data_IF_386977410048
#
_entry.id   IF_386977410048
#
_cell.length_a   1.000
_cell.length_b   1.000
_cell.length_c   1.000
_cell.angle_alpha   90.00
_cell.angle_beta   90.00
_cell.angle_gamma   90.00
#
_symmetry.space_group_name_H-M   'P 1'
#
loop_
_entity.id
_entity.type
_entity.pdbx_description
1 polymer ?
#
# COMPACT_ATOMS: atom_id res chain seq x y z
N UNK A 1 5.72 47.04 31.81
CA UNK A 1 7.24 46.33 31.67
C UNK A 1 6.75 44.82 31.44
N UNK A 2 7.31 44.93 30.09
CA UNK A 2 7.20 43.62 28.99
C UNK A 2 8.75 43.41 29.47
N UNK A 3 8.38 41.99 29.65
CA UNK A 3 10.01 41.00 29.41
C UNK A 3 9.75 39.82 29.72
N UNK A 4 9.34 38.94 28.26
CA UNK A 4 10.06 37.44 28.05
C UNK A 4 9.35 36.16 28.63
N UNK A 5 8.35 36.06 28.22
CA UNK A 5 7.29 34.73 27.71
C UNK A 5 8.30 34.26 26.09
N UNK A 6 9.58 34.06 26.80
CA UNK A 6 10.29 33.37 25.62
C UNK A 6 9.81 31.90 25.07
N UNK A 7 9.33 31.59 23.77
CA UNK A 7 8.82 30.17 24.13
C UNK A 7 10.16 29.41 24.08
N UNK A 8 10.19 28.27 24.85
CA UNK A 8 10.57 27.25 25.79
C UNK A 8 10.58 26.52 23.57
N UNK A 9 11.11 26.84 22.80
CA UNK A 9 11.72 26.21 21.30
C UNK A 9 12.98 26.14 21.93
N UNK A 10 13.04 25.63 22.71
CA UNK A 10 14.54 24.57 22.89
C UNK A 10 15.14 24.09 20.78
N UNK A 11 15.54 24.56 20.49
CA UNK A 11 16.11 24.01 18.98
C UNK A 11 15.45 22.43 18.74
N UNK A 12 14.65 22.33 18.49
CA UNK A 12 13.94 20.74 18.03
C UNK A 12 14.59 20.37 17.09
N UNK A 13 16.35 19.67 17.50
CA UNK A 13 17.24 19.08 16.64
C UNK A 13 16.18 19.03 15.77
N UNK A 14 16.72 19.37 14.10
CA UNK A 14 15.72 19.22 12.74
C UNK A 14 15.12 17.66 12.74
N UNK A 15 14.16 17.39 13.01
CA UNK A 15 13.54 16.08 12.89
C UNK A 15 13.67 15.84 11.69
N UNK A 16 14.61 14.34 11.42
CA UNK A 16 14.86 14.45 9.74
C UNK A 16 13.34 13.76 9.59
N UNK A 17 12.43 14.65 9.10
CA UNK A 17 11.10 14.15 8.35
C UNK A 17 11.36 13.36 7.08
N UNK A 18 11.08 11.81 7.39
CA UNK A 18 11.50 11.17 6.35
C UNK A 18 10.08 11.67 5.47
N UNK A 19 10.80 12.39 4.40
CA UNK A 19 9.51 13.00 2.92
C UNK A 19 9.69 11.55 2.26
N UNK A 20 8.95 10.89 2.56
CA UNK A 20 8.52 9.44 1.87
C UNK A 20 8.52 9.78 0.59
N UNK A 21 8.45 11.44 0.24
CA UNK A 21 8.27 11.46 -1.18
C UNK A 21 9.49 11.49 -2.17
N UNK A 22 10.54 11.46 -1.39
CA UNK A 22 11.91 11.45 -2.01
C UNK A 22 12.91 9.91 -1.32
N UNK A 23 11.80 9.49 -0.85
CA UNK A 23 12.60 7.72 -0.60
C UNK A 23 12.01 7.08 -1.92
N UNK A 24 13.22 6.24 -2.65
CA UNK A 24 13.31 5.86 -3.70
C UNK A 24 12.43 4.69 -3.76
N UNK A 25 11.24 4.56 -4.89
CA UNK A 25 10.65 3.43 -5.19
C UNK A 25 10.28 2.01 -4.49
N UNK A 26 11.60 1.37 -4.78
CA UNK A 26 11.75 0.09 -4.19
C UNK A 26 12.21 -0.03 -2.44
N UNK A 27 12.85 1.01 -1.66
CA UNK A 27 13.09 1.17 -0.78
C UNK A 27 11.69 1.44 0.40
N UNK A 28 10.29 2.35 -0.92
CA UNK A 28 9.07 2.27 0.27
C UNK A 28 8.78 0.67 -0.16
N UNK A 29 9.14 0.13 -0.97
CA UNK A 29 8.03 -1.37 -1.49
C UNK A 29 9.06 -2.36 -0.51
N UNK A 30 9.81 -2.20 -0.42
CA UNK A 30 10.87 -3.08 1.04
C UNK A 30 11.23 -2.63 2.20
N UNK A 31 9.95 -1.60 2.43
CA UNK A 31 9.87 -0.98 4.15
C UNK A 31 11.20 -0.77 4.76
N UNK A 32 12.20 -0.40 3.53
CA UNK A 32 13.78 0.16 4.28
C UNK A 32 14.19 0.91 4.75
N UNK A 33 13.21 2.17 4.53
CA UNK A 33 12.83 3.32 5.35
C UNK A 33 12.93 3.16 6.73
N UNK A 34 12.17 2.25 7.10
CA UNK A 34 11.55 2.06 8.49
C UNK A 34 13.22 1.67 9.39
N UNK A 35 14.04 0.96 9.25
CA UNK A 35 15.10 0.21 9.37
C UNK A 35 15.72 1.22 10.24
N UNK A 36 15.98 2.88 10.23
CA UNK A 36 16.48 3.56 11.68
C UNK A 36 15.76 3.46 12.65
N UNK A 37 14.31 3.80 12.44
CA UNK A 37 13.89 4.15 13.31
C UNK A 37 13.46 2.36 14.43
N UNK A 38 13.77 1.14 13.96
CA UNK A 38 13.71 0.43 14.19
C UNK A 38 15.32 -0.22 15.21
N UNK A 39 16.44 0.63 14.27
CA UNK A 39 17.32 0.51 15.41
C UNK A 39 17.26 1.21 16.35
N UNK A 40 16.43 2.32 16.26
CA UNK A 40 16.88 3.49 17.63
C UNK A 40 15.79 2.75 18.56
N UNK A 41 14.87 2.07 18.58
CA UNK A 41 13.81 1.25 19.39
C UNK A 41 14.39 0.48 19.49
N UNK A 42 15.48 -0.32 19.03
CA UNK A 42 16.27 -1.79 19.91
C UNK A 42 17.12 -1.23 20.90
N UNK A 43 17.68 0.44 21.03
CA UNK A 43 18.75 1.30 21.79
C UNK A 43 18.30 1.75 22.88
N UNK A 44 17.04 2.56 22.68
CA UNK A 44 16.23 3.28 23.90
C UNK A 44 14.60 2.98 23.34
N UNK A 45 13.89 3.75 24.76
CA UNK A 45 12.63 3.79 24.34
C UNK A 45 12.10 4.60 23.49
N UNK A 46 11.31 4.53 22.27
CA UNK A 46 11.61 5.82 20.89
C UNK A 46 10.28 6.93 22.07
N UNK A 47 11.14 8.20 21.96
CA UNK A 47 10.50 9.15 22.66
C UNK A 47 9.51 9.71 21.12
N UNK A 48 8.07 10.38 21.60
CA UNK A 48 7.30 11.14 20.58
C UNK A 48 8.05 11.80 19.60
N UNK A 49 8.93 12.63 19.86
CA UNK A 49 10.36 12.99 18.93
C UNK A 49 11.16 12.11 18.15
N UNK A 50 11.11 11.11 18.06
CA UNK A 50 11.43 9.79 17.42
C UNK A 50 11.22 9.47 16.32
N UNK A 51 9.56 9.85 16.43
CA UNK A 51 8.42 9.14 15.27
C UNK A 51 8.77 10.65 13.99
N UNK A 52 8.78 9.68 13.12
CA UNK A 52 8.99 10.41 11.99
C UNK A 52 7.47 11.29 11.16
N UNK A 53 7.87 12.35 10.94
CA UNK A 53 6.54 13.49 10.58
C UNK A 53 5.42 12.05 9.37
N UNK A 54 4.35 12.98 9.04
CA UNK A 54 3.76 11.94 8.25
C UNK A 54 3.70 12.46 7.14
N UNK A 55 3.40 11.90 5.78
CA UNK A 55 3.94 12.25 4.44
C UNK A 55 2.87 13.22 4.01
N UNK A 56 3.28 14.35 3.19
CA UNK A 56 2.69 15.17 2.50
C UNK A 56 1.45 14.51 2.13
N UNK A 57 1.46 13.61 1.26
CA UNK A 57 0.80 12.71 0.48
C UNK A 57 -0.83 12.37 1.59
N UNK A 58 -0.51 12.17 3.08
CA UNK A 58 -1.37 11.90 3.62
C UNK A 58 -1.41 12.88 4.63
N UNK A 59 -1.41 14.04 4.48
CA UNK A 59 -2.08 14.84 5.28
C UNK A 59 -3.23 15.40 5.15
N UNK A 60 -4.02 15.26 6.70
CA UNK A 60 -5.38 15.81 6.59
C UNK A 60 -6.19 17.51 5.88
N UNK A 61 -5.14 18.19 5.68
CA UNK A 61 -5.81 19.24 4.91
C UNK A 61 -5.19 19.34 3.57
N UNK A 62 -4.34 18.63 3.20
CA UNK A 62 -4.28 18.64 1.71
C UNK A 62 -5.17 17.33 1.59
N UNK A 63 -5.59 16.14 1.88
CA UNK A 63 -6.94 15.85 1.77
C UNK A 63 -8.58 16.36 1.51
N UNK A 64 -7.81 17.17 2.82
CA UNK A 64 -9.52 17.86 2.53
C UNK A 64 -9.40 18.69 1.59
N UNK A 65 -8.85 19.33 0.76
CA UNK A 65 -8.36 20.34 -0.27
C UNK A 65 -8.44 19.09 -1.43
N UNK A 66 -8.07 18.27 -1.74
CA UNK A 66 -8.75 17.24 -2.75
C UNK A 66 -10.27 17.12 -3.06
N UNK A 67 -10.83 16.81 -1.34
CA UNK A 67 -11.93 16.24 -1.64
C UNK A 67 -13.02 17.69 -1.99
N UNK A 68 -12.24 19.34 -1.42
CA UNK A 68 -13.02 20.28 -1.36
C UNK A 68 -13.40 20.43 -3.25
N UNK A 69 -12.18 20.74 -3.44
CA UNK A 69 -12.18 20.86 -5.21
C UNK A 69 -12.82 19.73 -6.05
N UNK A 70 -13.01 18.30 -5.46
CA UNK A 70 -13.80 17.49 -6.58
C UNK A 70 -15.28 17.76 -6.13
N UNK A 71 -15.92 18.34 -4.88
CA UNK A 71 -16.66 18.77 -4.52
C UNK A 71 -17.39 19.84 -5.39
N UNK A 72 -16.70 20.96 -5.43
CA UNK A 72 -16.99 22.11 -6.51
C UNK A 72 -17.07 21.84 -7.69
N UNK A 73 -16.18 21.30 -8.23
CA UNK A 73 -16.60 20.88 -9.26
C UNK A 73 -17.87 19.47 -9.76
N UNK A 74 -17.92 19.31 -8.99
CA UNK A 74 -19.37 18.15 -8.62
C UNK A 74 -20.97 19.38 -8.95
N UNK A 75 -20.40 20.02 -7.99
CA UNK A 75 -21.67 21.13 -7.72
C UNK A 75 -21.78 22.17 -9.21
N UNK A 76 -20.73 22.43 -9.74
CA UNK A 76 -20.72 23.18 -11.19
C UNK A 76 -21.18 22.61 -12.17
N UNK A 77 -21.09 21.41 -12.08
CA UNK A 77 -20.94 20.34 -13.24
C UNK A 77 -22.36 19.45 -13.42
N UNK A 78 -22.93 19.72 -12.73
CA UNK A 78 -24.33 18.50 -12.90
C UNK A 78 -25.63 19.36 -12.43
N UNK A 79 -26.67 18.33 -12.91
CA UNK A 79 -28.00 19.04 -12.77
C UNK A 79 -28.32 17.78 -11.44
N UNK A 80 -28.01 18.21 -9.77
CA UNK A 80 -28.11 17.66 -8.72
C UNK A 80 -29.19 16.47 -9.01
N UNK A 81 -30.16 16.22 -10.03
CA UNK A 81 -31.38 15.69 -9.97
C UNK A 81 -31.24 14.37 -10.32
N UNK A 82 -29.65 13.71 -10.91
CA UNK A 82 -29.93 12.52 -11.15
C UNK A 82 -28.81 11.56 -10.33
N UNK A 83 -28.10 12.29 -9.41
CA UNK A 83 -27.21 11.33 -8.65
C UNK A 83 -27.47 11.04 -7.32
N UNK A 84 -28.19 10.12 -6.57
CA UNK A 84 -28.38 9.95 -5.25
C UNK A 84 -27.93 9.94 -4.40
N UNK A 85 -26.66 10.49 -4.37
CA UNK A 85 -25.52 10.46 -3.45
C UNK A 85 -24.39 11.29 -3.89
N UNK A 86 -23.91 12.60 -4.34
CA UNK A 86 -22.89 13.30 -4.77
C UNK A 86 -21.73 13.53 -3.72
N UNK A 87 -21.93 13.28 -2.04
CA UNK A 87 -20.87 13.21 -1.59
C UNK A 87 -20.15 11.49 -1.94
N UNK A 88 -20.71 10.63 -2.09
CA UNK A 88 -19.70 9.46 -2.65
C UNK A 88 -19.11 9.56 -3.65
N UNK A 89 -19.76 10.13 -4.62
CA UNK A 89 -19.07 10.26 -5.63
C UNK A 89 -17.87 11.40 -5.94
N UNK A 90 -18.22 11.81 -5.26
CA UNK A 90 -16.58 13.19 -4.97
C UNK A 90 -15.65 11.99 -4.54
N UNK A 91 -16.37 11.86 -3.00
CA UNK A 91 -15.10 10.31 -2.35
C UNK A 91 -14.46 10.04 -3.02
N UNK A 92 -15.72 8.56 -4.26
CA UNK A 92 -15.19 7.90 -5.39
C UNK A 92 -14.45 8.54 -6.33
N UNK A 93 -13.92 9.93 -6.62
CA UNK A 93 -13.37 10.79 -7.87
C UNK A 93 -11.87 10.69 -7.32
N UNK A 94 -12.22 10.92 -5.81
CA UNK A 94 -10.68 11.71 -5.37
C UNK A 94 -9.78 10.24 -4.75
N UNK A 95 -10.67 9.13 -4.64
CA UNK A 95 -9.65 8.20 -4.06
C UNK A 95 -9.61 6.80 -4.53
N UNK A 96 -10.09 6.98 -6.43
CA UNK A 96 -10.42 5.92 -7.31
C UNK A 96 -8.61 5.41 -8.06
N UNK A 97 -8.03 6.15 -7.99
CA UNK A 97 -6.65 6.26 -8.15
C UNK A 97 -5.89 5.18 -7.40
N UNK A 98 -5.75 5.29 -6.05
CA UNK A 98 -4.77 5.27 -5.26
C UNK A 98 -5.93 3.71 -4.64
N UNK A 99 -6.81 3.50 -4.54
CA UNK A 99 -8.21 2.56 -4.48
C UNK A 99 -7.78 1.53 -5.16
N UNK A 100 -7.63 1.79 -7.02
CA UNK A 100 -7.45 0.76 -8.17
C UNK A 100 -6.23 0.10 -8.11
N UNK A 101 -4.80 0.86 -7.54
CA UNK A 101 -3.58 0.32 -7.31
C UNK A 101 -3.49 -0.69 -6.31
N UNK A 102 -4.40 -0.61 -5.02
CA UNK A 102 -4.38 -1.33 -4.73
C UNK A 102 -5.12 -2.62 -4.45
N UNK A 103 -6.12 -2.30 -5.14
CA UNK A 103 -7.17 -3.62 -5.77
C UNK A 103 -6.46 -4.99 -6.55
N UNK A 104 -5.54 -3.79 -7.58
CA UNK A 104 -4.92 -4.28 -8.80
C UNK A 104 -3.98 -5.26 -8.51
N UNK A 105 -2.71 -4.95 -7.01
CA UNK A 105 -1.74 -5.73 -6.74
C UNK A 105 -2.47 -6.92 -5.93
N UNK A 106 -3.75 -6.96 -4.91
CA UNK A 106 -4.04 -7.94 -4.72
C UNK A 106 -4.59 -8.96 -5.33
N UNK A 107 -5.25 -8.21 -6.39
CA UNK A 107 -5.68 -9.36 -7.65
C UNK A 107 -4.27 -10.04 -8.31
N UNK A 108 -3.62 -9.51 -8.29
CA UNK A 108 -2.28 -9.96 -9.32
C UNK A 108 -1.63 -11.07 -8.26
N UNK A 109 -1.69 -10.74 -6.75
CA UNK A 109 -0.94 -11.64 -6.08
C UNK A 109 -2.00 -13.04 -6.03
N UNK A 110 -3.13 -12.71 -5.55
CA UNK A 110 -4.13 -13.81 -5.99
C UNK A 110 -3.86 -14.68 -7.04
N UNK A 111 -3.69 -14.23 -8.33
CA UNK A 111 -3.10 -14.81 -9.82
C UNK A 111 -2.08 -15.57 -9.89
N UNK A 112 -1.11 -14.76 -8.97
CA UNK A 112 0.18 -15.70 -9.57
C UNK A 112 -0.37 -16.81 -7.93
N UNK A 113 -0.69 -16.62 -6.90
CA UNK A 113 -0.98 -18.19 -6.07
C UNK A 113 -1.94 -18.85 -6.72
N UNK A 114 -2.70 -18.78 -7.30
CA UNK A 114 -3.91 -19.55 -8.51
C UNK A 114 -3.27 -19.97 -9.32
N UNK A 115 -2.07 -19.62 -9.82
CA UNK A 115 -1.12 -20.41 -10.91
C UNK A 115 -0.18 -21.14 -10.52
N UNK A 116 0.55 -20.87 -9.46
CA UNK A 116 1.29 -21.64 -8.06
C UNK A 116 0.55 -23.41 -8.15
N UNK A 117 -1.03 -22.89 -7.74
CA UNK A 117 -1.63 -23.92 -7.38
C UNK A 117 -1.93 -24.93 -8.22
N UNK A 118 -2.25 -24.18 -10.01
CA UNK A 118 -2.53 -24.95 -10.53
C UNK A 118 -1.35 -25.87 -11.47
N UNK A 119 -0.03 -25.27 -11.60
CA UNK A 119 1.47 -25.89 -11.54
C UNK A 119 1.53 -27.30 -10.82
N UNK A 120 1.08 -26.80 -9.26
CA UNK A 120 1.33 -28.05 -8.76
C UNK A 120 0.39 -29.50 -8.79
N UNK A 121 -1.24 -29.53 -9.16
CA UNK A 121 -1.89 -30.17 -9.92
C UNK A 121 -1.38 -30.81 -11.20
N UNK A 122 -0.84 -29.66 -12.43
CA UNK A 122 -0.53 -30.32 -13.33
C UNK A 122 0.99 -31.53 -13.19
N UNK A 123 1.45 -30.93 -12.29
CA UNK A 123 2.86 -31.75 -11.86
C UNK A 123 2.32 -33.08 -11.98
N UNK A 124 1.06 -33.08 -10.36
CA UNK A 124 1.11 -34.13 -9.99
C UNK A 124 0.01 -35.45 -10.68
N UNK A 125 -0.66 -34.67 -11.99
CA UNK A 125 -0.93 -35.59 -12.79
C UNK A 125 -0.54 -36.17 -13.88
N UNK A 126 0.57 -35.18 -14.15
CA UNK A 126 1.47 -35.74 -14.84
C UNK A 126 2.90 -37.07 -14.79
N UNK A 127 2.94 -37.09 -13.37
CA UNK A 127 3.38 -38.05 -12.26
C UNK A 127 2.85 -39.57 -12.13
N UNK A 128 1.55 -39.39 -12.33
CA UNK A 128 0.58 -40.31 -11.55
C UNK A 128 0.21 -41.12 -13.52
N UNK A 129 -0.04 -40.08 -14.71
CA UNK A 129 0.13 -40.84 -16.25
C UNK A 129 1.47 -41.27 -15.98
N UNK A 130 2.89 -40.63 -15.94
CA UNK A 130 4.05 -41.34 -16.12
C UNK A 130 3.72 -42.88 -15.49
N UNK A 131 2.97 -43.28 -14.23
CA UNK A 131 3.78 -44.01 -13.24
C UNK A 131 2.84 -45.11 -13.96
N UNK A 132 1.54 -44.79 -14.23
CA UNK A 132 0.42 -45.53 -14.87
C UNK A 132 0.91 -46.50 -16.34
N UNK A 133 1.77 -45.34 -16.87
CA UNK A 133 2.28 -45.88 -18.60
C UNK A 133 3.45 -46.38 -18.21
N UNK A 134 4.46 -46.53 -17.32
CA UNK A 134 5.55 -46.88 -17.16
C UNK A 134 4.99 -48.80 -16.45
N UNK A 135 4.21 -48.56 -15.67
CA UNK A 135 3.46 -49.81 -15.27
C UNK A 135 2.73 -50.70 -15.86
N UNK A 136 2.29 -50.06 -16.82
CA UNK A 136 1.76 -51.15 -18.17
C UNK A 136 2.69 -51.69 -19.28
N UNK A 137 4.00 -50.50 -19.30
CA UNK A 137 5.19 -50.57 -20.24
C UNK A 137 5.96 -52.46 -19.41
N UNK A 138 6.16 -52.29 -18.68
CA UNK A 138 6.36 -53.72 -17.57
C UNK A 138 5.17 -54.93 -17.70
N UNK A 139 4.40 -54.32 -18.10
CA UNK A 139 3.06 -55.60 -18.42
C UNK A 139 3.38 -56.15 -19.58
N UNK A 140 3.99 -55.57 -20.34
CA UNK A 140 4.12 -56.01 -21.81
C UNK A 140 5.44 -56.52 -21.83
N UNK A 141 6.32 -56.72 -21.09
CA UNK A 141 7.76 -56.92 -21.42
C UNK A 141 8.21 -58.11 -19.99
N UNK A 142 7.09 -58.61 -19.49
CA UNK A 142 7.24 -59.57 -18.45
C UNK A 142 6.41 -60.85 -19.56
N UNK A 143 5.57 -60.71 -20.04
CA UNK A 143 4.73 -62.08 -21.04
C UNK A 143 5.83 -62.60 -22.28
#
# INVERSE_FOLDING_TARGET
MSNLSEPLLHKVHVQKCIDLSQVSFFRKLSFSWINPLLRVGNTKTLALEDIPCLGSEDEAILAYEKFAHAWTLLEKGKNLNSVQNPALWALARVYRKERCLQVFMHCFGQLLLYLLHCCSSLLSSITIVKQDVSKKGFSYLGA
#
